data_IF_393578885603
#
_entry.id   IF_393578885603
#
_cell.length_a   1.000
_cell.length_b   1.000
_cell.length_c   1.000
_cell.angle_alpha   90.00
_cell.angle_beta   90.00
_cell.angle_gamma   90.00
#
_symmetry.space_group_name_H-M   'P 1'
#
loop_
_entity.id
_entity.type
_entity.pdbx_description
1 polymer ?
#
# COMPACT_ATOMS: atom_id res chain seq x y z
N UNK A 1 29.65 14.45 -34.74
CA UNK A 1 27.90 14.82 -34.12
C UNK A 1 27.07 14.07 -33.76
N UNK A 2 26.73 12.81 -35.06
CA UNK A 2 25.84 11.60 -34.76
C UNK A 2 26.63 10.78 -33.90
N UNK A 3 27.69 10.22 -33.84
CA UNK A 3 28.39 9.10 -33.09
C UNK A 3 29.07 9.68 -31.68
N UNK A 4 29.29 11.20 -31.73
CA UNK A 4 29.47 11.41 -30.52
C UNK A 4 28.72 11.30 -29.62
N UNK A 5 27.31 11.75 -29.76
CA UNK A 5 26.22 11.30 -29.36
C UNK A 5 25.66 10.77 -28.70
N UNK A 6 25.88 9.54 -29.25
CA UNK A 6 25.60 8.07 -29.19
C UNK A 6 26.75 7.19 -28.37
N UNK A 7 27.84 7.71 -28.30
CA UNK A 7 29.04 7.35 -27.80
C UNK A 7 28.64 7.99 -26.14
N UNK A 8 28.27 9.48 -26.05
CA UNK A 8 28.41 9.91 -24.68
C UNK A 8 27.13 9.19 -23.71
N UNK A 9 26.21 8.90 -24.89
CA UNK A 9 24.84 8.26 -24.04
C UNK A 9 25.54 6.67 -23.50
N UNK A 10 26.19 6.07 -24.31
CA UNK A 10 26.35 5.03 -23.76
C UNK A 10 27.70 4.92 -22.61
N UNK A 11 28.56 6.28 -23.19
CA UNK A 11 29.24 6.09 -21.51
C UNK A 11 28.98 6.81 -20.15
N UNK A 12 27.92 7.53 -20.52
CA UNK A 12 26.94 7.82 -19.25
C UNK A 12 26.07 6.51 -18.95
N UNK A 13 25.86 5.63 -19.42
CA UNK A 13 24.96 4.46 -19.63
C UNK A 13 26.09 3.03 -18.48
N UNK A 14 26.87 3.33 -19.29
CA UNK A 14 28.27 2.48 -18.20
C UNK A 14 28.90 3.01 -17.30
N UNK A 15 28.97 4.41 -16.93
CA UNK A 15 28.99 5.21 -15.29
C UNK A 15 27.76 4.95 -14.31
N UNK A 16 26.72 4.90 -14.65
CA UNK A 16 25.48 4.75 -14.31
C UNK A 16 25.68 3.01 -13.58
N UNK A 17 25.70 2.44 -14.70
CA UNK A 17 26.56 0.29 -14.35
C UNK A 17 27.67 0.88 -13.39
N UNK A 18 28.47 1.42 -13.44
CA UNK A 18 30.12 1.13 -12.60
C UNK A 18 29.60 2.15 -11.24
N UNK A 19 28.99 2.64 -10.48
CA UNK A 19 28.30 2.90 -9.68
C UNK A 19 27.43 2.94 -8.70
N UNK A 20 26.67 1.72 -9.75
CA UNK A 20 25.94 0.65 -9.32
C UNK A 20 26.57 -0.48 -9.29
N UNK A 21 27.28 -0.59 -8.29
CA UNK A 21 28.16 -1.64 -8.03
C UNK A 21 27.37 -3.33 -7.54
N UNK A 22 27.07 -4.21 -8.68
CA UNK A 22 27.11 -5.01 -8.65
C UNK A 22 25.60 -5.42 -8.17
N UNK A 23 24.82 -4.11 -7.90
CA UNK A 23 23.14 -4.32 -7.34
C UNK A 23 22.36 -5.02 -7.97
N UNK A 24 21.94 -6.42 -7.52
CA UNK A 24 20.91 -7.16 -8.29
C UNK A 24 19.77 -6.61 -8.42
N UNK A 25 19.53 -5.37 -9.14
CA UNK A 25 17.83 -4.88 -9.43
C UNK A 25 17.02 -5.96 -9.41
N UNK A 26 15.87 -5.35 -9.02
CA UNK A 26 14.75 -6.26 -9.34
C UNK A 26 13.56 -6.53 -10.14
N UNK A 27 13.42 -7.42 -11.04
CA UNK A 27 12.07 -7.30 -12.16
C UNK A 27 10.69 -7.05 -11.49
N UNK A 28 9.75 -6.52 -12.42
CA UNK A 28 8.70 -6.47 -12.03
C UNK A 28 7.63 -6.92 -11.08
N UNK A 29 8.11 -8.34 -11.47
CA UNK A 29 7.01 -8.87 -9.92
C UNK A 29 7.47 -9.02 -8.69
N UNK A 30 8.89 -8.92 -8.58
CA UNK A 30 9.35 -8.82 -6.90
C UNK A 30 9.67 -7.46 -6.78
N UNK A 31 9.61 -6.70 -7.51
CA UNK A 31 9.58 -5.09 -7.28
C UNK A 31 8.98 -4.35 -7.71
N UNK A 32 7.91 -4.65 -7.99
CA UNK A 32 6.28 -3.95 -8.24
C UNK A 32 5.06 -4.88 -7.67
N UNK A 33 4.76 -5.90 -8.51
CA UNK A 33 3.72 -6.58 -7.94
C UNK A 33 3.47 -6.82 -6.53
N UNK A 34 4.60 -7.39 -6.01
CA UNK A 34 4.33 -8.37 -4.68
C UNK A 34 4.51 -7.46 -3.67
N UNK A 35 5.45 -5.84 -3.48
CA UNK A 35 5.15 -5.08 -2.84
C UNK A 35 3.77 -4.20 -3.33
N UNK A 36 3.04 -3.85 -4.10
CA UNK A 36 1.67 -3.21 -4.39
C UNK A 36 0.65 -3.86 -3.87
N UNK A 37 0.91 -5.30 -3.92
CA UNK A 37 -0.11 -6.19 -3.36
C UNK A 37 -0.20 -6.51 -1.94
N UNK A 38 0.82 -6.44 -1.07
CA UNK A 38 0.90 -6.32 -0.03
C UNK A 38 0.78 -5.15 1.05
N UNK A 39 0.96 -4.29 0.42
CA UNK A 39 -0.14 -2.39 1.06
C UNK A 39 -0.88 -2.38 0.54
N UNK A 40 -1.83 -3.56 -0.44
CA UNK A 40 -3.57 -3.29 -0.50
C UNK A 40 -3.86 -4.54 0.61
N UNK A 41 -3.35 -5.21 0.60
CA UNK A 41 -3.08 -6.71 1.53
C UNK A 41 -3.16 -6.09 2.93
N UNK A 42 -3.41 -4.88 3.49
CA UNK A 42 -2.55 -4.93 4.89
C UNK A 42 -4.09 -4.73 5.99
N UNK A 43 -3.73 -3.93 7.05
CA UNK A 43 -4.43 -4.59 7.99
C UNK A 43 -5.88 -4.35 7.73
N UNK A 44 -6.19 -2.96 6.71
CA UNK A 44 -8.00 -2.75 6.84
C UNK A 44 -8.40 -3.72 6.35
N UNK A 45 -7.87 -4.97 5.18
CA UNK A 45 -8.44 -5.97 5.12
C UNK A 45 -9.12 -7.06 6.04
N UNK A 46 -8.48 -7.08 7.16
CA UNK A 46 -8.73 -8.12 8.41
C UNK A 46 -9.17 -7.12 9.16
N UNK A 47 -9.25 -6.12 9.62
CA UNK A 47 -10.08 -5.33 10.81
C UNK A 47 -11.13 -4.36 10.21
N UNK A 48 -11.15 -3.60 9.07
CA UNK A 48 -12.06 -3.09 8.69
C UNK A 48 -12.98 -3.62 7.91
N UNK A 49 -12.90 -4.56 7.52
CA UNK A 49 -14.02 -5.36 5.89
C UNK A 49 -15.09 -5.59 6.52
N UNK A 50 -14.68 -6.48 7.81
CA UNK A 50 -16.50 -6.65 8.24
C UNK A 50 -17.05 -5.55 8.97
N UNK A 51 -15.91 -4.49 9.64
CA UNK A 51 -16.98 -3.75 10.04
C UNK A 51 -17.50 -2.55 8.97
N UNK A 52 -17.20 -2.52 7.04
CA UNK A 52 -17.24 -2.09 6.51
C UNK A 52 -18.55 -2.48 5.79
N UNK A 53 -19.04 -3.96 5.90
CA UNK A 53 -19.95 -4.76 5.15
C UNK A 53 -21.09 -4.65 6.01
N UNK A 54 -20.77 -4.55 7.46
CA UNK A 54 -21.72 -4.74 8.80
C UNK A 54 -22.84 -3.30 8.83
N UNK A 55 -21.57 -2.00 7.91
CA UNK A 55 -22.39 -1.03 8.51
C UNK A 55 -22.99 -0.52 6.35
N UNK A 56 -22.70 -1.17 5.66
CA UNK A 56 -23.32 -0.87 4.50
C UNK A 56 -24.12 -1.84 3.56
N UNK A 57 -23.92 -2.80 4.29
CA UNK A 57 -24.64 -4.33 3.65
C UNK A 57 -23.79 -5.03 2.36
N UNK A 58 -24.27 -5.85 2.07
CA UNK A 58 -23.84 -6.84 0.85
C UNK A 58 -23.35 -5.54 -0.32
N UNK A 59 -24.17 -5.01 -0.79
CA UNK A 59 -24.28 -4.26 -2.24
C UNK A 59 -23.93 -2.77 -1.97
N UNK A 60 -23.89 -2.21 -0.52
CA UNK A 60 -23.24 -0.77 -0.30
C UNK A 60 -21.73 -1.36 -0.04
N UNK A 61 -21.29 -2.13 0.13
CA UNK A 61 -19.92 -2.86 0.51
C UNK A 61 -19.04 -3.04 -1.09
N UNK A 62 -19.83 -3.62 -1.57
CA UNK A 62 -19.44 -3.71 -3.31
C UNK A 62 -19.54 -2.18 -3.89
N UNK A 63 -20.68 -1.30 -3.56
CA UNK A 63 -20.45 0.35 -4.04
C UNK A 63 -19.25 0.67 -3.89
N UNK A 64 -19.00 0.83 -2.37
CA UNK A 64 -17.77 1.39 -1.70
C UNK A 64 -16.18 0.95 -2.35
N UNK A 65 -16.42 -0.65 -2.72
CA UNK A 65 -14.95 -1.68 -3.29
C UNK A 65 -14.88 -0.86 -4.53
N UNK A 66 -15.82 -0.90 -5.33
CA UNK A 66 -16.07 -0.59 -6.55
C UNK A 66 -15.45 1.12 -7.21
N UNK A 67 -15.93 1.89 -6.33
CA UNK A 67 -15.65 3.16 -6.34
C UNK A 67 -14.45 3.46 -5.85
N UNK A 68 -13.79 2.52 -4.70
CA UNK A 68 -12.59 2.94 -4.78
C UNK A 68 -11.53 2.55 -5.58
N UNK A 69 -11.86 1.37 -5.82
CA UNK A 69 -11.52 0.64 -7.31
C UNK A 69 -10.94 1.54 -8.54
N UNK A 70 -12.47 2.28 -9.02
CA UNK A 70 -12.60 2.87 -9.99
C UNK A 70 -11.03 4.54 -9.85
N UNK A 71 -11.22 5.15 -8.51
CA UNK A 71 -10.56 6.14 -8.06
C UNK A 71 -9.09 5.78 -8.82
N UNK A 72 -8.59 4.27 -8.14
CA UNK A 72 -7.19 4.01 -8.34
C UNK A 72 -7.16 3.28 -9.24
N UNK A 73 -7.77 2.84 -10.21
CA UNK A 73 -7.33 2.78 -11.59
C UNK A 73 -7.39 3.76 -12.45
N UNK A 74 -8.07 4.90 -12.28
CA UNK A 74 -7.90 6.32 -13.15
C UNK A 74 -6.22 6.62 -12.83
N UNK A 75 -5.57 6.55 -11.27
CA UNK A 75 -4.76 7.09 -10.80
C UNK A 75 -3.70 6.11 -11.11
N UNK A 76 -4.05 4.87 -11.38
CA UNK A 76 -2.55 3.66 -11.76
C UNK A 76 -2.54 4.24 -13.54
N UNK A 77 -3.73 4.15 -14.21
CA UNK A 77 -3.53 4.71 -15.37
C UNK A 77 -2.74 5.87 -15.85
N UNK A 78 -3.14 6.96 -15.03
CA UNK A 78 -2.46 8.30 -15.14
C UNK A 78 -0.89 8.00 -15.03
N UNK A 79 -1.03 6.96 -14.12
CA UNK A 79 0.58 6.83 -13.84
C UNK A 79 1.67 6.32 -14.54
N UNK A 80 0.87 5.55 -15.18
CA UNK A 80 1.20 4.50 -16.18
C UNK A 80 1.29 5.12 -17.16
N UNK A 81 1.04 6.09 -17.85
CA UNK A 81 0.96 6.82 -18.82
C UNK A 81 2.20 8.35 -18.60
N UNK A 82 2.67 8.56 -17.43
CA UNK A 82 3.59 9.61 -16.88
C UNK A 82 4.92 8.50 -17.25
N UNK A 83 4.57 7.30 -16.56
CA UNK A 83 6.09 6.44 -16.52
C UNK A 83 6.63 5.91 -17.87
N UNK A 84 5.60 5.15 -19.25
CA UNK A 84 5.56 5.65 -20.19
C UNK A 84 6.44 6.86 -21.24
N UNK A 85 6.14 7.68 -20.88
CA UNK A 85 6.45 9.30 -21.18
C UNK A 85 8.10 9.50 -21.19
N UNK A 86 8.68 8.85 -19.47
CA UNK A 86 9.70 10.07 -19.27
C UNK A 86 11.29 8.14 -19.16
N UNK A 87 12.39 8.31 -19.53
CA UNK A 87 13.50 7.94 -18.82
C UNK A 87 13.56 7.95 -16.98
N UNK A 88 12.81 6.67 -16.61
CA UNK A 88 12.89 7.11 -15.30
C UNK A 88 14.12 6.34 -14.61
N UNK A 89 14.76 7.86 -13.96
CA UNK A 89 15.57 7.71 -12.70
C UNK A 89 15.29 6.71 -11.71
N UNK A 90 16.50 6.87 -10.59
CA UNK A 90 16.44 6.33 -9.36
C UNK A 90 15.65 7.83 -8.34
N UNK A 91 14.42 7.76 -8.03
CA UNK A 91 13.98 8.75 -7.04
C UNK A 91 12.69 8.48 -6.47
N UNK A 92 11.66 7.53 -7.18
CA UNK A 92 10.30 7.05 -6.30
C UNK A 92 9.44 8.09 -7.39
N UNK A 93 8.09 8.25 -6.68
CA UNK A 93 6.81 8.62 -7.41
C UNK A 93 7.44 10.12 -7.40
N UNK A 94 7.55 10.99 -6.31
CA UNK A 94 8.33 12.31 -6.47
C UNK A 94 8.95 12.75 -8.05
N UNK A 95 9.83 11.79 -7.99
CA UNK A 95 10.74 12.31 -9.28
C UNK A 95 10.06 11.74 -10.44
N UNK A 96 9.55 10.62 -10.92
CA UNK A 96 8.42 10.47 -11.85
C UNK A 96 8.15 11.61 -11.91
N UNK A 97 7.45 12.19 -10.95
CA UNK A 97 6.42 13.31 -11.55
C UNK A 97 6.75 14.38 -11.66
N UNK A 98 7.82 15.01 -10.66
CA UNK A 98 8.48 16.02 -10.94
C UNK A 98 9.01 16.89 -12.32
N UNK A 99 9.68 15.53 -12.70
CA UNK A 99 10.25 15.12 -13.64
C UNK A 99 9.33 15.19 -15.45
N UNK A 100 8.28 14.74 -15.18
CA UNK A 100 7.32 14.67 -16.38
C UNK A 100 6.41 15.98 -16.22
N UNK A 101 6.07 16.70 -15.06
CA UNK A 101 4.97 18.01 -15.31
C UNK A 101 5.74 18.89 -14.64
N UNK A 102 7.07 18.92 -14.59
CA UNK A 102 7.80 19.79 -13.97
C UNK A 102 7.73 20.46 -12.52
N UNK A 103 8.34 21.11 -11.51
CA UNK A 103 8.76 21.40 -10.27
C UNK A 103 7.31 21.87 -9.42
N UNK A 104 6.20 22.36 -10.27
CA UNK A 104 5.16 23.14 -9.59
C UNK A 104 4.10 22.36 -9.40
N UNK A 105 4.00 21.19 -10.56
CA UNK A 105 3.07 20.32 -10.14
C UNK A 105 3.64 18.91 -9.43
N UNK A 106 4.56 18.73 -9.67
CA UNK A 106 5.38 17.99 -8.16
C UNK A 106 5.67 18.11 -6.89
N UNK A 107 5.83 19.58 -6.33
CA UNK A 107 5.89 19.79 -5.16
C UNK A 107 4.42 19.97 -4.84
N UNK A 108 3.25 20.03 -5.48
CA UNK A 108 1.68 20.11 -5.36
C UNK A 108 1.69 18.79 -4.97
N UNK A 109 1.52 17.65 -5.49
CA UNK A 109 1.46 16.48 -5.39
C UNK A 109 2.29 15.76 -4.47
N UNK A 110 3.36 15.87 -4.30
CA UNK A 110 4.69 15.34 -3.20
C UNK A 110 4.62 15.59 -2.37
N UNK A 111 4.05 16.93 -1.40
CA UNK A 111 3.90 17.37 -0.29
C UNK A 111 2.89 16.83 0.45
N UNK A 112 2.02 16.60 -0.32
CA UNK A 112 0.38 15.75 0.40
C UNK A 112 1.03 14.29 0.41
N UNK A 113 1.96 13.96 -0.86
CA UNK A 113 2.23 12.28 -0.75
C UNK A 113 3.37 11.88 0.56
N UNK A 114 4.07 12.78 1.12
CA UNK A 114 5.17 12.45 2.06
C UNK A 114 4.27 12.69 3.34
N UNK A 115 3.07 13.63 3.12
CA UNK A 115 2.44 13.46 4.52
C UNK A 115 1.45 11.82 4.69
N UNK A 116 0.85 11.58 3.47
CA UNK A 116 -0.08 10.61 3.43
C UNK A 116 0.71 9.36 3.79
N UNK A 117 2.18 9.26 3.06
CA UNK A 117 3.08 8.09 3.78
C UNK A 117 3.09 8.02 5.31
N UNK A 118 3.33 8.89 5.90
CA UNK A 118 3.86 9.15 7.25
C UNK A 118 2.17 8.90 7.72
N UNK A 119 1.19 9.32 7.55
CA UNK A 119 -0.02 9.00 8.71
C UNK A 119 -0.32 7.38 8.09
N UNK A 120 -0.07 7.33 6.60
CA UNK A 120 -0.21 5.39 6.50
C UNK A 120 0.48 4.94 7.64
N UNK A 121 2.07 4.99 7.97
CA UNK A 121 2.91 4.34 8.57
C UNK A 121 2.33 4.09 10.58
N UNK A 122 1.50 5.38 10.59
CA UNK A 122 1.13 5.27 11.49
C UNK A 122 0.08 4.72 11.91
N UNK A 123 -0.92 4.89 11.02
CA UNK A 123 -2.33 3.68 10.68
C UNK A 123 -1.95 2.24 11.02
N UNK A 124 -0.77 1.90 9.78
CA UNK A 124 -0.67 0.55 9.91
C UNK A 124 -0.29 0.24 11.62
N UNK A 125 0.62 1.01 12.54
CA UNK A 125 1.04 0.76 13.41
C UNK A 125 0.27 0.49 14.51
N UNK A 126 -1.03 1.28 14.65
CA UNK A 126 -2.27 1.04 15.19
C UNK A 126 -2.94 0.13 14.80
N UNK A 127 -2.94 -0.06 13.80
CA UNK A 127 -3.60 -1.58 13.01
C UNK A 127 -3.12 -2.70 13.82
N UNK A 128 -1.80 -2.54 14.25
CA UNK A 128 -1.31 -4.20 14.11
C UNK A 128 -1.06 -4.12 16.33
N UNK A 129 -1.13 -2.76 16.49
CA UNK A 129 -1.41 -3.08 18.02
C UNK A 129 -3.28 -3.33 18.06
N UNK A 130 -4.04 -3.11 17.69
CA UNK A 130 -5.22 -3.28 17.78
C UNK A 130 -5.21 -5.02 17.79
N UNK A 131 -4.74 -5.75 16.70
CA UNK A 131 -4.43 -7.42 16.78
C UNK A 131 -3.09 -8.02 17.80
N UNK A 132 -2.46 -6.94 18.31
CA UNK A 132 -1.64 -7.58 19.25
C UNK A 132 -2.12 -7.34 20.31
N UNK A 133 -2.79 -6.41 20.48
CA UNK A 133 -3.59 -6.10 21.99
C UNK A 133 -5.43 -7.43 22.40
N UNK A 134 -5.67 -7.73 21.13
CA UNK A 134 -6.42 -8.53 20.78
C UNK A 134 -6.02 -10.02 21.71
N UNK A 135 -4.61 -10.23 21.17
CA UNK A 135 -4.13 -11.80 21.92
C UNK A 135 -3.27 -11.02 23.19
N UNK A 136 -2.87 -10.04 23.65
CA UNK A 136 -1.69 -9.78 24.76
C UNK A 136 -2.69 -8.08 25.73
N UNK A 137 -3.89 -8.87 26.09
CA UNK A 137 -4.75 -7.47 26.51
C UNK A 137 -4.18 -6.16 27.89
N UNK A 138 -2.81 -7.22 28.42
CA UNK A 138 -2.56 -6.52 29.65
C UNK A 138 -1.46 -5.64 28.83
N UNK A 139 -0.78 -5.55 27.74
CA UNK A 139 0.31 -4.41 27.24
C UNK A 139 -0.47 -3.11 27.05
N UNK A 140 0.12 -2.35 28.14
CA UNK A 140 0.52 -0.65 27.62
C UNK A 140 0.36 -0.43 26.01
N UNK A 141 -0.80 -0.03 25.42
CA UNK A 141 -0.78 0.82 24.21
C UNK A 141 0.14 1.44 23.65
N UNK A 142 0.44 2.66 24.38
CA UNK A 142 0.95 3.02 23.84
C UNK A 142 2.73 2.72 23.82
N UNK A 143 3.03 1.53 24.48
CA UNK A 143 4.03 0.98 24.52
C UNK A 143 4.35 0.40 23.60
N UNK A 144 3.50 -0.53 23.06
CA UNK A 144 3.29 -1.56 21.73
C UNK A 144 4.04 -0.36 20.72
N UNK A 145 3.00 1.16 20.61
CA UNK A 145 3.26 1.51 19.24
C UNK A 145 4.78 2.22 19.36
N UNK A 146 5.25 2.53 20.45
CA UNK A 146 7.38 2.95 20.11
C UNK A 146 7.79 2.21 19.76
N UNK A 147 7.80 0.78 20.76
CA UNK A 147 8.67 -0.84 20.33
C UNK A 147 8.51 -0.89 19.01
N UNK A 148 7.29 -0.89 18.21
CA UNK A 148 7.21 -1.09 16.90
C UNK A 148 7.61 -0.37 16.31
N UNK A 149 7.37 0.96 16.18
CA UNK A 149 7.60 2.01 15.30
C UNK A 149 9.56 2.07 15.63
N UNK A 150 10.07 2.12 16.93
CA UNK A 150 11.54 2.36 16.89
C UNK A 150 11.97 0.96 16.73
N UNK A 151 11.32 -0.49 16.56
CA UNK A 151 11.77 -1.34 15.81
C UNK A 151 11.78 -1.34 14.30
N UNK A 152 10.96 -0.88 13.69
CA UNK A 152 10.70 -0.47 12.19
C UNK A 152 11.94 0.23 11.26
N UNK A 153 12.00 1.56 12.67
CA UNK A 153 12.98 2.65 11.86
C UNK A 153 14.23 1.43 12.61
N UNK A 154 14.51 0.93 13.05
CA UNK A 154 15.93 0.35 13.20
C UNK A 154 15.86 -0.34 11.92
N UNK A 155 15.10 -1.32 11.59
CA UNK A 155 15.24 -2.12 10.15
C UNK A 155 15.18 -1.32 9.04
N UNK A 156 15.04 -0.66 8.59
CA UNK A 156 14.66 0.83 7.70
C UNK A 156 16.09 1.05 7.69
N UNK A 157 16.85 1.73 8.66
CA UNK A 157 17.79 2.31 8.80
C UNK A 157 19.45 1.03 8.39
N UNK A 158 18.69 0.10 9.23
CA UNK A 158 19.92 -0.81 8.66
C UNK A 158 19.82 -1.90 7.07
N UNK A 159 18.71 -2.31 6.90
CA UNK A 159 18.87 -2.85 5.44
C UNK A 159 17.25 -2.87 4.97
N UNK A 160 17.26 -1.83 3.46
CA UNK A 160 16.23 -1.86 2.82
C UNK A 160 16.02 -3.76 1.95
N UNK A 161 17.25 -4.35 2.31
CA UNK A 161 17.47 -5.74 1.63
C UNK A 161 16.53 -6.85 1.68
N UNK A 162 16.65 -6.80 3.26
CA UNK A 162 16.00 -7.63 3.67
C UNK A 162 14.58 -7.60 4.20
N UNK A 163 14.09 -6.61 3.96
CA UNK A 163 12.41 -5.89 3.52
C UNK A 163 11.90 -6.88 2.42
N UNK A 164 12.69 -6.83 1.33
CA UNK A 164 12.40 -7.78 -0.16
C UNK A 164 12.63 -9.61 0.16
N UNK A 165 13.22 -10.10 0.88
CA UNK A 165 13.31 -11.40 1.17
C UNK A 165 11.83 -11.81 2.19
N UNK A 166 11.58 -10.93 2.97
CA UNK A 166 10.52 -11.24 3.82
C UNK A 166 9.21 -10.67 3.34
N UNK A 167 9.35 -10.17 2.28
CA UNK A 167 7.81 -9.81 1.64
C UNK A 167 7.06 -11.19 0.63
N UNK A 168 7.95 -12.37 0.68
CA UNK A 168 7.27 -13.40 0.27
C UNK A 168 6.47 -14.49 1.36
N UNK A 169 7.29 -14.35 2.37
CA UNK A 169 7.10 -14.53 3.45
C UNK A 169 5.45 -14.14 3.96
N UNK A 170 5.48 -12.96 4.03
CA UNK A 170 4.29 -11.99 4.66
C UNK A 170 2.93 -12.68 3.41
N UNK A 171 3.54 -12.71 2.39
CA UNK A 171 2.60 -13.20 0.80
C UNK A 171 2.30 -14.47 1.27
N UNK A 172 2.95 -15.52 1.65
CA UNK A 172 2.43 -16.75 2.26
C UNK A 172 1.51 -16.89 3.52
N UNK A 173 1.55 -15.80 4.63
CA UNK A 173 1.11 -16.09 5.87
C UNK A 173 -0.39 -15.39 5.59
N UNK A 174 -0.64 -14.17 4.68
CA UNK A 174 -1.93 -13.59 4.18
C UNK A 174 -2.41 -14.48 3.04
N UNK A 175 -1.88 -15.46 2.49
CA UNK A 175 -2.54 -16.30 1.58
C UNK A 175 -3.16 -17.23 2.13
N UNK A 176 -2.32 -17.84 3.30
CA UNK A 176 -3.03 -18.78 4.23
C UNK A 176 -4.17 -18.19 4.89
N UNK A 177 -4.02 -17.25 5.62
CA UNK A 177 -5.16 -16.09 6.13
C UNK A 177 -6.53 -16.54 5.24
N UNK A 178 -6.03 -15.95 4.04
CA UNK A 178 -7.45 -15.51 3.31
C UNK A 178 -8.26 -17.15 3.00
N UNK A 179 -7.46 -18.46 3.03
CA UNK A 179 -7.50 -19.71 2.22
C UNK A 179 -8.16 -19.67 3.75
N UNK A 180 -8.13 -19.55 4.26
CA UNK A 180 -8.82 -19.85 6.23
C UNK A 180 -10.39 -19.22 6.57
N UNK A 181 -10.12 -18.29 5.77
CA UNK A 181 -11.24 -17.33 5.25
C UNK A 181 -12.31 -17.76 4.36
N UNK A 182 -11.95 -18.28 3.28
CA UNK A 182 -12.25 -18.85 3.03
C UNK A 182 -13.15 -20.09 2.72
N UNK A 183 -12.13 -21.08 3.58
CA UNK A 183 -12.28 -22.36 4.07
C UNK A 183 -14.05 -21.97 5.41
N UNK A 184 -13.67 -20.68 5.95
CA UNK A 184 -15.29 -21.12 6.75
C UNK A 184 -16.80 -20.98 6.04
N UNK A 185 -17.13 -20.75 4.63
CA UNK A 185 -17.77 -20.87 3.62
C UNK A 185 -18.06 -22.48 4.07
N UNK A 186 -17.03 -23.57 4.08
CA UNK A 186 -17.28 -24.91 3.82
C UNK A 186 -17.78 -25.16 5.47
N UNK A 187 -17.42 -24.66 6.16
CA UNK A 187 -17.34 -24.83 7.83
C UNK A 187 -19.22 -24.75 8.28
N UNK A 188 -20.14 -23.92 7.77
CA UNK A 188 -21.42 -24.01 8.00
C UNK A 188 -21.40 -22.46 8.98
N UNK A 189 -20.46 -21.62 9.06
CA UNK A 189 -19.93 -20.58 10.09
C UNK A 189 -21.22 -19.15 9.33
N UNK A 190 -22.22 -19.83 8.58
CA UNK A 190 -23.00 -17.99 8.07
C UNK A 190 -24.03 -18.43 8.80
N UNK A 191 -24.24 -17.69 10.14
CA UNK A 191 -25.25 -17.65 10.73
C UNK A 191 -25.92 -16.52 10.74
N UNK A 192 -25.93 -15.47 10.10
CA UNK A 192 -26.44 -14.50 9.78
C UNK A 192 -27.13 -14.30 8.47
N UNK A 193 -28.20 -14.04 8.09
CA UNK A 193 -28.79 -13.85 7.03
C UNK A 193 -27.99 -12.72 6.24
N UNK A 194 -28.08 -12.57 4.73
CA UNK A 194 -27.59 -11.56 4.07
C UNK A 194 -28.22 -10.43 4.27
N UNK A 195 -27.42 -9.18 4.75
CA UNK A 195 -28.03 -8.12 5.02
C UNK A 195 -27.33 -7.28 3.23
N UNK A 196 -28.84 -7.10 2.38
CA UNK A 196 -28.42 -6.24 1.26
C UNK A 196 -28.01 -5.39 1.02
N UNK A 197 -29.16 -4.44 1.84
CA UNK A 197 -28.60 -3.17 2.14
C UNK A 197 -28.12 -2.53 3.70
N UNK A 198 -27.18 -1.59 3.81
CA UNK A 198 -27.12 -1.52 5.54
C UNK A 198 -27.78 -0.49 6.31
N UNK A 199 -27.83 -0.22 7.06
CA UNK A 199 -28.57 0.82 8.08
C UNK A 199 -27.31 1.84 8.31
N UNK A 200 -25.98 1.47 8.16
CA UNK A 200 -25.17 2.13 8.59
C UNK A 200 -24.88 2.85 10.37
N UNK A 201 -25.29 1.45 11.25
CA UNK A 201 -25.39 1.62 12.93
C UNK A 201 -24.25 2.22 13.60
N UNK A 202 -23.18 2.30 12.75
CA UNK A 202 -22.02 2.69 13.13
C UNK A 202 -20.62 1.69 13.64
N UNK A 203 -20.26 2.52 15.06
CA UNK A 203 -19.52 1.56 15.90
C UNK A 203 -19.98 1.39 16.99
N UNK A 204 -19.63 -0.12 18.11
CA UNK A 204 -20.04 -0.36 18.75
C UNK A 204 -19.62 0.64 19.99
N UNK A 205 -18.02 1.41 19.85
CA UNK A 205 -17.79 2.03 20.70
C UNK A 205 -18.55 3.49 21.01
N UNK A 206 -19.37 3.69 20.10
CA UNK A 206 -19.95 5.40 19.70
C UNK A 206 -21.22 4.94 19.87
N UNK A 207 -21.39 3.37 20.63
CA UNK A 207 -23.26 2.94 21.30
C UNK A 207 -23.88 2.98 19.81
N UNK A 208 -23.48 2.77 18.31
CA UNK A 208 -24.13 2.43 17.27
C UNK A 208 -25.05 3.99 17.08
N UNK A 209 -24.38 5.20 17.50
CA UNK A 209 -24.81 6.75 17.10
C UNK A 209 -25.13 6.64 15.42
N UNK A 210 -25.21 6.00 14.33
CA UNK A 210 -25.08 5.75 13.27
C UNK A 210 -23.71 6.54 12.14
N UNK A 211 -23.11 6.16 11.29
CA UNK A 211 -22.65 6.74 10.51
C UNK A 211 -22.98 7.08 9.60
N UNK A 212 -22.15 8.14 8.59
CA UNK A 212 -22.14 8.14 6.96
C UNK A 212 -21.95 7.39 6.10
N UNK A 213 -22.09 7.19 4.77
CA UNK A 213 -21.70 6.09 3.72
C UNK A 213 -20.09 6.57 3.41
N UNK A 214 -20.09 8.24 3.71
CA UNK A 214 -18.42 8.88 2.98
C UNK A 214 -17.37 8.19 4.35
N UNK A 215 -17.91 8.36 5.79
CA UNK A 215 -16.89 7.91 6.49
C UNK A 215 -17.03 6.33 6.30
N UNK A 216 -17.92 5.37 6.21
CA UNK A 216 -17.71 4.33 6.00
C UNK A 216 -16.56 3.95 4.39
N UNK A 217 -16.83 4.87 3.71
CA UNK A 217 -15.50 4.95 2.30
C UNK A 217 -14.56 5.22 2.89
N UNK A 218 -13.96 6.72 3.75
CA UNK A 218 -12.97 7.23 4.11
C UNK A 218 -11.80 5.85 5.08
N UNK A 219 -12.68 5.25 6.00
CA UNK A 219 -12.09 4.21 6.70
C UNK A 219 -11.76 3.16 5.14
N UNK A 220 -12.03 2.36 4.38
CA UNK A 220 -11.62 1.69 3.54
C UNK A 220 -10.85 1.57 3.25
N UNK A 221 -11.49 3.33 1.75
CA UNK A 221 -9.75 3.85 0.78
C UNK A 221 -8.72 3.39 1.47
N UNK A 222 -7.82 3.58 2.19
CA UNK A 222 -6.62 3.67 2.22
C UNK A 222 -6.39 2.20 2.48
N UNK A 223 -6.86 1.25 2.61
CA UNK A 223 -6.96 -0.40 1.44
C UNK A 223 -6.23 -0.28 0.41
N UNK A 224 -6.57 0.53 -0.50
CA UNK A 224 -7.10 0.77 -1.96
C UNK A 224 -5.84 1.36 -2.11
N UNK A 225 -5.00 2.17 -1.53
CA UNK A 225 -3.98 3.56 -2.15
C UNK A 225 -2.84 3.04 -2.22
N UNK A 226 -2.12 1.62 -1.82
CA UNK A 226 -0.91 1.06 -1.73
C UNK A 226 -0.22 1.16 -3.18
N UNK A 227 -0.86 1.62 -4.24
CA UNK A 227 -0.17 1.40 -5.83
C UNK A 227 0.78 2.36 -6.25
N UNK A 228 1.11 3.46 -5.07
CA UNK A 228 2.66 3.80 -5.22
C UNK A 228 3.61 3.18 -4.47
N UNK A 229 3.47 2.20 -3.84
CA UNK A 229 4.84 0.50 -3.41
C UNK A 229 5.75 0.60 -4.19
N UNK A 230 5.20 -0.12 -5.45
CA UNK A 230 5.90 -0.31 -6.78
C UNK A 230 6.93 1.26 -7.60
N UNK A 231 5.97 2.05 -7.38
CA UNK A 231 6.18 3.37 -8.50
C UNK A 231 7.65 3.83 -7.29
N UNK A 232 7.48 3.86 -5.91
CA UNK A 232 8.56 4.36 -4.79
C UNK A 232 10.01 3.68 -4.82
N UNK A 233 9.94 2.24 -5.45
CA UNK A 233 11.07 1.22 -5.58
C UNK A 233 11.74 1.70 -7.17
N UNK A 234 11.41 2.66 -7.73
CA UNK A 234 12.25 3.35 -9.02
C UNK A 234 13.15 2.76 -9.29
N UNK A 235 14.20 3.14 -8.32
CA UNK A 235 15.94 3.06 -8.18
C UNK A 235 16.15 2.02 -8.21
N UNK A 236 15.34 0.84 -7.62
CA UNK A 236 15.57 -0.59 -7.28
C UNK A 236 15.33 -1.70 -8.20
N UNK A 237 14.74 -1.07 -9.50
CA UNK A 237 14.38 -1.94 -10.18
C UNK A 237 15.13 -1.97 -11.68
N UNK A 238 14.70 -3.21 -12.21
CA UNK A 238 15.93 -3.67 -13.44
C UNK A 238 15.41 -2.68 -15.09
N UNK A 239 14.24 -2.74 -14.65
CA UNK A 239 14.06 -1.94 -16.16
C UNK A 239 12.99 -0.83 -15.49
N UNK A 240 12.48 0.07 -15.05
CA UNK A 240 11.44 0.79 -14.22
C UNK A 240 10.86 1.98 -14.93
#
# INVERSE_FOLDING_TARGET
MSNEITEEATLQEQVDEQKSGVRQKYGTFGGVFVPTLLTILGVILFLREGWVIGNAGLLGGWLIITLAFVIVTFTALSMSCITTNIRIKAGGAYSIISQSLGLEVGGSVGVPLYLAQTFAITMYIFGFREGWLYIFPAHYAIVVDFVVFGTLFVIAFMSARLAFRIQYIILAVIAGALISVGATVFTGAMEHSIQWWGEFPGAPENGFEGVSFWVVFAVLFPAATGIMAGANMSGELKDP
#
